data_IF_428599164394
#
_entry.id   IF_428599164394
#
_cell.length_a   1.000
_cell.length_b   1.000
_cell.length_c   1.000
_cell.angle_alpha   90.00
_cell.angle_beta   90.00
_cell.angle_gamma   90.00
#
_symmetry.space_group_name_H-M   'P 1'
#
loop_
_entity.id
_entity.type
_entity.pdbx_description
1 polymer ?
#
# COMPACT_ATOMS: atom_id res chain seq x y z
N UNK A 1 14.10 -15.53 1.70
CA UNK A 1 14.16 -16.48 0.80
C UNK A 1 14.19 -18.01 1.73
N UNK A 2 14.69 -17.98 2.80
CA UNK A 2 14.97 -19.08 3.84
C UNK A 2 13.81 -19.10 4.55
N UNK A 3 12.72 -18.30 4.76
CA UNK A 3 11.36 -18.60 5.30
C UNK A 3 10.66 -19.18 4.68
N UNK A 4 10.51 -18.92 3.39
CA UNK A 4 9.76 -19.60 2.62
C UNK A 4 10.03 -20.97 2.12
N UNK A 5 11.08 -21.52 2.48
CA UNK A 5 11.40 -22.92 1.89
C UNK A 5 11.39 -24.06 3.15
N UNK A 6 11.31 -23.18 4.19
CA UNK A 6 11.01 -23.72 5.88
C UNK A 6 9.83 -24.22 5.87
N UNK A 7 8.45 -23.24 5.50
CA UNK A 7 7.27 -23.43 5.68
C UNK A 7 6.27 -24.48 4.65
N UNK A 8 7.21 -24.36 3.31
CA UNK A 8 6.69 -25.63 2.13
C UNK A 8 6.88 -26.77 3.21
N UNK A 9 8.61 -27.24 3.25
CA UNK A 9 8.76 -28.46 3.60
C UNK A 9 8.09 -28.79 4.92
N UNK A 10 8.07 -27.92 6.05
CA UNK A 10 6.89 -28.60 7.56
C UNK A 10 5.84 -28.89 6.81
N UNK A 11 4.85 -28.02 6.15
CA UNK A 11 3.38 -28.33 5.44
C UNK A 11 3.19 -29.49 4.40
N UNK A 12 4.58 -29.87 3.59
CA UNK A 12 4.07 -31.54 2.81
C UNK A 12 4.78 -32.40 3.89
N UNK A 13 5.28 -32.11 5.09
CA UNK A 13 5.78 -33.47 5.82
C UNK A 13 4.25 -33.30 6.80
N UNK A 14 3.70 -32.63 7.30
CA UNK A 14 2.19 -32.69 7.60
C UNK A 14 1.20 -33.25 6.62
N UNK A 15 1.24 -33.07 5.66
CA UNK A 15 0.31 -33.39 4.56
C UNK A 15 0.27 -34.96 4.02
N UNK A 16 1.31 -35.30 3.85
CA UNK A 16 1.68 -36.28 3.53
C UNK A 16 1.07 -36.91 2.02
N UNK A 17 0.82 -35.65 1.22
CA UNK A 17 1.42 -35.60 -0.13
C UNK A 17 1.92 -34.68 -1.16
N UNK A 18 2.40 -35.70 -2.29
CA UNK A 18 3.67 -34.67 -2.83
C UNK A 18 2.91 -33.89 -3.74
N UNK A 19 1.92 -33.75 -4.03
CA UNK A 19 0.86 -32.90 -5.12
C UNK A 19 0.45 -31.75 -4.46
N UNK A 20 -0.81 -32.43 -3.59
CA UNK A 20 -1.77 -31.15 -3.01
C UNK A 20 -1.17 -30.26 -1.67
N UNK A 21 -0.30 -31.14 -0.92
CA UNK A 21 0.63 -30.38 -0.05
C UNK A 21 1.51 -29.30 -0.24
N UNK A 22 1.77 -29.61 -1.38
CA UNK A 22 2.96 -28.26 -2.44
C UNK A 22 2.24 -27.55 -2.56
N UNK A 23 0.96 -27.33 -3.25
CA UNK A 23 -0.06 -26.52 -4.06
C UNK A 23 -0.32 -25.64 -2.12
N UNK A 24 -0.71 -26.27 -1.85
CA UNK A 24 -1.10 -25.49 -0.36
C UNK A 24 -0.15 -24.82 0.38
N UNK A 25 0.82 -25.37 0.48
CA UNK A 25 2.45 -24.56 0.49
C UNK A 25 2.79 -23.56 0.05
N UNK A 26 2.48 -23.25 -1.27
CA UNK A 26 2.48 -22.46 -2.04
C UNK A 26 1.65 -21.15 -1.93
N UNK A 27 0.34 -21.87 -2.00
CA UNK A 27 -1.06 -20.69 -1.52
C UNK A 27 -0.48 -20.20 -0.08
N UNK A 28 -0.15 -20.65 0.98
CA UNK A 28 0.02 -20.64 2.29
C UNK A 28 1.18 -19.25 2.33
N UNK A 29 2.29 -19.61 1.79
CA UNK A 29 3.48 -18.74 1.11
C UNK A 29 3.03 -17.33 0.51
N UNK A 30 2.50 -17.64 -0.32
CA UNK A 30 1.69 -16.15 -1.06
C UNK A 30 1.01 -15.52 -0.09
N UNK A 31 0.09 -16.20 0.90
CA UNK A 31 -0.67 -15.57 1.74
C UNK A 31 -0.13 -14.59 2.44
N UNK A 32 1.17 -15.16 2.96
CA UNK A 32 1.98 -15.13 4.07
C UNK A 32 2.87 -13.88 3.81
N UNK A 33 3.23 -13.93 2.20
CA UNK A 33 3.69 -12.67 1.67
C UNK A 33 2.86 -11.48 1.45
N UNK A 34 1.55 -12.08 1.07
CA UNK A 34 0.37 -10.59 0.70
C UNK A 34 0.39 -9.80 1.99
N UNK A 35 0.05 -10.82 3.42
CA UNK A 35 -0.11 -10.16 4.43
C UNK A 35 1.17 -9.18 5.07
N UNK A 36 2.22 -9.62 4.74
CA UNK A 36 3.74 -9.25 5.29
C UNK A 36 3.73 -7.68 4.39
N UNK A 37 3.31 -8.05 3.06
CA UNK A 37 3.33 -6.48 2.72
C UNK A 37 2.38 -5.54 2.29
N UNK A 38 1.07 -6.28 3.36
CA UNK A 38 -0.03 -4.88 3.60
C UNK A 38 0.55 -4.33 4.59
N UNK A 39 0.98 -5.22 5.62
CA UNK A 39 1.59 -4.13 6.87
C UNK A 39 2.51 -3.37 6.73
N UNK A 40 3.67 -3.63 5.73
CA UNK A 40 4.99 -3.06 5.17
C UNK A 40 4.38 -1.89 4.82
N UNK A 41 3.15 -1.89 3.56
CA UNK A 41 2.58 -1.03 3.22
C UNK A 41 1.92 0.14 4.76
N UNK A 42 1.18 -0.17 4.96
CA UNK A 42 0.14 0.53 6.15
C UNK A 42 1.07 1.14 6.89
N UNK A 43 2.41 0.74 7.23
CA UNK A 43 3.11 1.02 8.38
C UNK A 43 4.50 2.30 7.28
N UNK A 44 4.26 2.41 6.14
CA UNK A 44 4.93 3.02 5.14
C UNK A 44 3.84 4.59 5.31
N UNK A 45 2.45 4.08 4.96
CA UNK A 45 1.52 4.69 4.80
C UNK A 45 1.71 5.53 6.22
N UNK A 46 1.71 5.32 7.38
CA UNK A 46 1.30 6.14 8.64
C UNK A 46 2.84 6.79 9.14
N UNK A 47 3.94 6.55 8.79
CA UNK A 47 4.95 7.35 8.78
C UNK A 47 4.81 8.61 7.57
N UNK A 48 4.37 8.42 6.35
CA UNK A 48 4.56 8.98 5.49
C UNK A 48 3.91 10.51 6.03
N UNK A 49 2.22 10.26 6.48
CA UNK A 49 1.50 10.81 6.99
C UNK A 49 1.90 11.89 8.05
N UNK A 50 2.52 10.73 8.74
CA UNK A 50 3.68 11.53 10.04
C UNK A 50 4.64 12.95 9.79
N UNK A 51 5.33 12.33 8.89
CA UNK A 51 6.57 13.60 8.22
C UNK A 51 5.55 14.29 7.29
N UNK A 52 4.94 13.98 6.70
CA UNK A 52 3.95 15.41 5.60
C UNK A 52 3.54 16.53 6.82
N UNK A 53 2.26 15.80 8.18
CA UNK A 53 2.26 17.05 8.89
C UNK A 53 3.36 17.47 10.02
N UNK A 54 4.67 16.94 10.09
CA UNK A 54 5.30 17.56 10.56
C UNK A 54 5.89 18.49 9.58
N UNK A 55 6.06 18.41 8.22
CA UNK A 55 6.61 19.54 6.97
C UNK A 55 5.55 20.36 6.89
N UNK A 56 4.36 20.22 7.09
CA UNK A 56 3.36 21.37 6.96
C UNK A 56 2.67 21.08 5.51
N UNK A 57 2.81 20.07 5.50
CA UNK A 57 2.35 19.37 3.83
C UNK A 57 0.98 18.68 4.21
N UNK A 58 -0.17 18.64 3.40
CA UNK A 58 -1.58 17.85 3.17
C UNK A 58 -1.34 17.05 2.49
N UNK A 59 -1.74 15.75 3.00
CA UNK A 59 -2.16 14.53 2.82
C UNK A 59 -3.43 14.52 1.42
N UNK A 60 -4.01 15.26 1.09
CA UNK A 60 -4.75 15.45 0.36
C UNK A 60 -4.57 14.92 -1.15
N UNK A 61 -3.21 15.24 -1.47
CA UNK A 61 -2.38 14.98 -3.15
C UNK A 61 -2.02 13.18 -2.86
N UNK A 62 -1.44 12.96 -1.69
CA UNK A 62 -1.90 11.48 -1.40
C UNK A 62 -2.61 10.69 -1.84
N UNK A 63 -3.79 11.16 -1.15
CA UNK A 63 -5.26 10.49 -1.54
C UNK A 63 -5.99 10.63 -2.21
N UNK A 64 -5.61 11.86 -3.16
CA UNK A 64 -5.64 11.85 -4.39
C UNK A 64 -5.36 10.72 -5.59
N UNK A 65 -3.70 10.59 -5.44
CA UNK A 65 -3.11 10.06 -5.44
C UNK A 65 -3.52 7.90 -5.76
N UNK A 66 -3.69 8.20 -4.56
CA UNK A 66 -4.33 6.56 -4.56
C UNK A 66 -5.24 6.26 -5.01
N UNK A 67 -6.41 7.44 -4.70
CA UNK A 67 -7.64 7.12 -5.38
C UNK A 67 -7.61 6.85 -7.49
N UNK A 68 -6.84 7.14 -7.71
CA UNK A 68 -6.45 7.54 -9.07
C UNK A 68 -5.91 5.93 -9.62
N UNK A 69 -4.94 5.37 -8.64
CA UNK A 69 -4.67 4.10 -8.34
C UNK A 69 -5.35 3.02 -8.41
N UNK A 70 -6.34 3.37 -7.15
CA UNK A 70 -7.47 2.15 -7.18
C UNK A 70 -7.98 2.09 -7.90
N UNK A 71 -8.68 3.50 -8.98
CA UNK A 71 -9.24 3.35 -10.22
C UNK A 71 -8.99 3.14 -11.52
N UNK A 72 -7.33 2.79 -11.54
CA UNK A 72 -6.75 2.13 -12.83
C UNK A 72 -6.80 0.32 -12.13
N UNK A 73 -6.62 0.32 -10.93
CA UNK A 73 -6.45 -1.12 -10.77
C UNK A 73 -8.05 -2.04 -10.37
N UNK A 74 -8.67 -1.26 -10.77
CA UNK A 74 -10.14 -1.81 -9.99
C UNK A 74 -10.41 -3.12 -11.17
N UNK A 75 -10.86 -4.27 -10.05
CA UNK A 75 -10.99 -5.35 -11.12
C UNK A 75 -10.00 -6.86 -10.97
N UNK A 76 -8.43 -6.11 -10.57
CA UNK A 76 -7.92 -6.95 -10.25
C UNK A 76 -7.94 -7.87 -8.85
N UNK A 77 -8.10 -8.72 -8.65
CA UNK A 77 -7.85 -9.61 -7.24
C UNK A 77 -6.89 -9.37 -6.60
N UNK A 78 -6.92 -9.09 -4.86
CA UNK A 78 -6.31 -8.93 -4.14
C UNK A 78 -5.17 -9.78 -4.15
N UNK A 79 -5.29 -10.86 -3.97
CA UNK A 79 -4.45 -11.70 -4.06
C UNK A 79 -3.35 -11.78 -5.07
N UNK A 80 -3.65 -11.37 -6.29
CA UNK A 80 -2.92 -11.34 -7.70
C UNK A 80 -1.79 -9.90 -7.44
N UNK A 81 -2.77 -9.27 -6.53
CA UNK A 81 -1.56 -7.76 -6.82
C UNK A 81 -0.32 -7.77 -5.62
N UNK A 82 0.66 -7.53 -6.01
CA UNK A 82 2.34 -7.51 -5.07
C UNK A 82 1.78 -6.27 -4.53
N UNK A 83 1.40 -5.58 -4.43
CA UNK A 83 0.86 -4.51 -3.19
C UNK A 83 -0.80 -4.57 -2.72
N UNK A 84 -0.99 -4.52 -1.66
CA UNK A 84 -2.47 -4.27 -1.25
C UNK A 84 -2.87 -3.07 -1.90
N UNK A 85 -4.28 -3.29 -1.92
CA UNK A 85 -5.30 -2.56 -2.86
C UNK A 85 -4.80 -0.75 -2.09
N UNK A 86 -4.93 -0.01 -3.73
CA UNK A 86 -5.13 1.16 -3.28
C UNK A 86 -6.07 1.73 -2.91
N UNK A 87 -7.18 1.13 -2.76
CA UNK A 87 -8.59 1.32 -2.30
C UNK A 87 -8.26 1.41 -0.77
N UNK A 88 -7.59 0.70 0.44
CA UNK A 88 -7.35 0.27 1.33
C UNK A 88 -6.59 1.98 1.79
N UNK A 89 -5.66 1.77 0.97
CA UNK A 89 -4.59 3.27 1.23
C UNK A 89 -5.31 4.94 0.94
N UNK A 90 -6.40 4.64 -0.06
CA UNK A 90 -7.01 5.86 -0.69
C UNK A 90 -8.14 5.84 0.89
N UNK A 91 -8.43 5.45 1.47
CA UNK A 91 -9.42 5.33 2.27
C UNK A 91 -8.66 5.97 3.65
N UNK A 92 -7.65 5.60 4.21
CA UNK A 92 -6.39 5.54 5.30
C UNK A 92 -6.00 7.44 4.96
N UNK A 93 -5.35 7.54 3.37
CA UNK A 93 -5.35 9.00 3.20
C UNK A 93 -6.39 10.23 3.29
N UNK A 94 -7.41 9.45 2.74
CA UNK A 94 -8.35 10.37 3.17
C UNK A 94 -9.05 10.47 4.43
N UNK A 95 -9.34 10.13 5.27
CA UNK A 95 -9.27 9.61 6.76
C UNK A 95 -7.78 10.65 7.57
N UNK A 96 -6.91 10.12 6.76
CA UNK A 96 -5.67 10.96 7.54
C UNK A 96 -6.20 13.01 6.96
N UNK A 97 -6.30 13.47 5.89
CA UNK A 97 -6.55 14.44 5.14
C UNK A 97 -7.75 14.88 6.17
N UNK A 98 -8.88 14.60 6.65
CA UNK A 98 -10.12 15.08 7.08
C UNK A 98 -9.43 15.28 8.69
N UNK A 99 -8.46 14.31 9.39
CA UNK A 99 -7.98 14.38 10.62
C UNK A 99 -7.03 15.75 10.43
N UNK A 100 -6.32 16.24 9.48
CA UNK A 100 -5.49 17.26 9.74
C UNK A 100 -6.41 18.54 9.61
N UNK A 101 -7.45 18.52 8.31
CA UNK A 101 -8.13 19.90 8.55
C UNK A 101 -9.26 20.10 9.61
N UNK A 102 -9.77 18.54 10.77
CA UNK A 102 -10.44 19.00 11.84
C UNK A 102 -9.33 19.20 13.48
N UNK A 103 -8.23 18.81 12.79
CA UNK A 103 -7.14 19.42 13.73
C UNK A 103 -6.58 21.48 14.12
N UNK A 104 -7.39 21.69 12.63
CA UNK A 104 -6.65 23.08 12.84
C UNK A 104 -5.25 23.35 12.59
N UNK A 105 -4.74 22.59 11.72
CA UNK A 105 -3.05 22.77 11.09
C UNK A 105 -2.74 23.58 10.11
N UNK A 106 -2.16 24.50 10.10
CA UNK A 106 -1.85 25.44 8.90
C UNK A 106 -1.19 24.17 8.03
N UNK A 107 -1.72 23.51 6.95
CA UNK A 107 -1.12 22.67 5.80
C UNK A 107 -1.17 23.12 4.43
N UNK A 108 0.15 23.17 3.79
CA UNK A 108 -0.36 23.22 2.34
C UNK A 108 0.19 22.08 1.27
N UNK A 109 -0.23 22.30 -0.02
CA UNK A 109 0.29 21.60 -0.82
C UNK A 109 1.66 21.47 -0.90
N UNK A 110 2.56 20.18 -1.43
CA UNK A 110 4.11 20.32 -1.37
C UNK A 110 4.65 21.40 -2.47
N UNK A 111 3.69 21.53 -3.23
CA UNK A 111 3.63 22.33 -4.65
C UNK A 111 3.06 23.62 -4.84
N UNK A 112 3.55 25.01 -5.16
CA UNK A 112 2.38 25.57 -5.28
C UNK A 112 2.38 25.40 -6.91
N UNK A 113 1.43 26.36 -7.10
CA UNK A 113 0.33 26.16 -8.44
C UNK A 113 0.93 26.20 -9.67
N UNK A 114 1.96 27.15 -9.36
CA UNK A 114 3.17 27.11 -10.28
C UNK A 114 3.68 26.38 -10.76
N UNK A 115 4.47 26.03 -9.88
CA UNK A 115 5.44 24.98 -9.60
C UNK A 115 4.97 23.48 -10.02
N UNK A 116 3.59 23.12 -9.71
CA UNK A 116 3.18 22.24 -10.48
C UNK A 116 2.40 21.60 -11.73
N UNK A 117 2.49 23.30 -12.06
CA UNK A 117 1.99 23.57 -13.53
C UNK A 117 3.79 23.59 -14.51
N UNK A 118 4.96 24.23 -14.11
CA UNK A 118 5.95 23.79 -14.39
C UNK A 118 6.17 22.11 -14.25
N UNK A 119 6.16 21.47 -13.47
CA UNK A 119 6.73 19.64 -13.45
C UNK A 119 5.38 19.37 -14.62
N UNK A 120 4.33 19.33 -14.48
CA UNK A 120 3.84 18.77 -15.64
C UNK A 120 4.28 19.30 -17.07
N UNK A 121 4.56 20.23 -17.06
CA UNK A 121 5.56 20.74 -18.56
C UNK A 121 6.44 20.18 -18.76
N UNK A 122 6.86 19.81 -18.21
CA UNK A 122 8.36 18.98 -18.11
C UNK A 122 8.30 17.93 -19.53
N UNK A 123 7.00 17.10 -19.38
CA UNK A 123 7.34 15.60 -19.97
C UNK A 123 6.22 16.28 -21.46
N UNK A 124 6.14 17.08 -21.72
CA UNK A 124 5.45 17.85 -23.42
C UNK A 124 3.94 18.10 -23.09
#
# INVERSE_FOLDING_TARGET
MLRAAGSAGLLSMILGDVTGGTLIAIAGDQLMQASYTRDAEANADAFAFGLMTRARISSDGLADFFTRIAAMTDGVPEFLSSHPLSADRAARAHANAEAERASGLDLSPALSASDWAALKGICG
#
